data_IF_253393946630
#
_entry.id   IF_253393946630
#
_cell.length_a   1.000
_cell.length_b   1.000
_cell.length_c   1.000
_cell.angle_alpha   90.00
_cell.angle_beta   90.00
_cell.angle_gamma   90.00
#
_symmetry.space_group_name_H-M   'P 1'
#
loop_
_entity.id
_entity.type
_entity.pdbx_description
1 polymer ?
#
# COMPACT_ATOMS: atom_id res chain seq x y z
N UNK A 1 -12.59 37.15 -5.15
CA UNK A 1 -11.33 36.11 -4.08
C UNK A 1 -10.45 35.77 -5.14
N UNK A 2 -9.21 35.96 -5.16
CA UNK A 2 -8.26 34.88 -5.77
C UNK A 2 -8.66 33.62 -4.99
N UNK A 3 -8.60 32.60 -6.20
CA UNK A 3 -8.44 31.08 -5.69
C UNK A 3 -7.62 30.89 -4.25
N UNK A 4 -7.50 30.24 -3.68
CA UNK A 4 -6.57 29.83 -2.96
C UNK A 4 -5.79 28.88 -3.52
N UNK A 5 -4.62 28.79 -2.89
CA UNK A 5 -3.10 27.94 -3.86
C UNK A 5 -3.74 26.57 -3.49
N UNK A 6 -3.65 25.62 -4.28
CA UNK A 6 -3.86 24.15 -4.80
C UNK A 6 -1.97 23.69 -5.24
N UNK A 7 -2.30 22.15 -4.94
CA UNK A 7 -1.19 21.64 -5.23
C UNK A 7 -1.66 21.14 -6.79
N UNK A 8 -0.15 21.33 -7.23
CA UNK A 8 -0.16 20.59 -8.94
C UNK A 8 -0.22 19.08 -8.57
N UNK A 9 -0.75 18.82 -10.25
CA UNK A 9 -0.73 17.22 -10.62
C UNK A 9 0.80 16.64 -10.29
N UNK A 10 0.87 15.55 -10.20
CA UNK A 10 2.31 15.31 -10.60
C UNK A 10 2.34 15.19 -12.31
N UNK A 11 1.46 14.25 -12.94
CA UNK A 11 1.27 14.60 -14.29
C UNK A 11 0.79 15.35 -15.44
N UNK A 12 0.92 15.88 -15.96
CA UNK A 12 0.48 16.49 -17.43
C UNK A 12 -0.85 15.89 -17.11
N UNK A 13 -1.86 16.48 -17.75
CA UNK A 13 -3.00 15.62 -17.68
C UNK A 13 -3.01 15.18 -19.67
N UNK A 14 -3.22 13.92 -19.38
CA UNK A 14 -3.32 13.21 -20.53
C UNK A 14 -1.74 12.71 -21.15
N UNK A 15 -0.54 12.88 -20.42
CA UNK A 15 0.43 12.18 -20.41
C UNK A 15 0.57 11.66 -19.11
N UNK A 16 -0.31 10.75 -18.70
CA UNK A 16 -0.07 9.93 -17.32
C UNK A 16 1.08 8.66 -17.80
N UNK A 17 1.86 8.04 -17.24
CA UNK A 17 2.34 6.63 -17.68
C UNK A 17 1.51 5.80 -17.51
N UNK A 18 1.86 4.97 -18.97
CA UNK A 18 0.86 3.57 -19.00
C UNK A 18 1.49 2.81 -18.15
N UNK A 19 1.16 1.99 -17.25
CA UNK A 19 1.38 0.39 -16.96
C UNK A 19 1.68 -0.36 -18.68
N UNK A 20 3.17 -0.67 -18.39
CA UNK A 20 3.43 -1.50 -19.65
C UNK A 20 3.43 -3.02 -19.37
N UNK A 21 4.06 -2.91 -18.06
CA UNK A 21 4.06 -4.26 -17.09
C UNK A 21 3.76 -4.40 -16.00
N UNK A 22 3.46 -5.53 -15.68
CA UNK A 22 3.52 -5.96 -14.48
C UNK A 22 2.87 -5.37 -12.96
N UNK A 23 2.44 -4.65 -12.17
CA UNK A 23 2.21 -3.78 -11.49
C UNK A 23 1.73 -5.31 -9.78
N UNK A 24 2.81 -5.37 -9.24
CA UNK A 24 2.36 -6.52 -8.15
C UNK A 24 2.42 -5.90 -6.75
N UNK A 25 2.26 -6.61 -5.94
CA UNK A 25 2.41 -7.14 -4.74
C UNK A 25 2.58 -7.88 -3.63
N UNK A 26 2.73 -8.07 -2.36
CA UNK A 26 3.81 -8.62 -1.75
C UNK A 26 2.38 -9.52 -0.49
N UNK A 27 1.79 -8.58 -0.29
CA UNK A 27 0.18 -8.99 0.79
C UNK A 27 -1.02 -9.97 0.40
N UNK A 28 -0.25 -11.23 -0.46
CA UNK A 28 -1.44 -12.05 -1.17
C UNK A 28 -0.52 -13.09 -1.35
N UNK A 29 0.41 -13.75 -0.35
CA UNK A 29 0.91 -15.12 -0.35
C UNK A 29 0.31 -16.08 0.31
N UNK A 30 -0.43 -17.09 -0.87
CA UNK A 30 -1.30 -17.99 -0.49
C UNK A 30 -0.53 -19.17 -0.03
N UNK A 31 0.64 -19.33 0.31
CA UNK A 31 1.41 -20.85 0.97
C UNK A 31 1.68 -20.17 2.22
N UNK A 32 1.69 -18.70 2.63
CA UNK A 32 1.63 -18.61 4.40
C UNK A 32 0.64 -18.48 4.62
N UNK A 33 -0.11 -18.18 4.08
CA UNK A 33 -1.93 -17.97 4.21
C UNK A 33 -2.22 -19.73 4.78
N UNK A 34 -2.09 -20.61 3.88
CA UNK A 34 -2.40 -21.55 4.02
C UNK A 34 -1.17 -22.66 5.09
N UNK A 35 -0.74 -22.17 5.23
CA UNK A 35 0.34 -22.82 6.45
C UNK A 35 -0.49 -22.75 7.24
N UNK A 36 -0.81 -20.92 7.69
CA UNK A 36 -1.72 -20.59 8.63
C UNK A 36 -3.33 -21.84 8.92
N UNK A 37 -3.34 -21.61 8.16
CA UNK A 37 -5.12 -22.19 8.47
C UNK A 37 -4.43 -23.80 8.40
N UNK A 38 -4.00 -24.38 8.20
CA UNK A 38 -2.95 -25.84 8.15
C UNK A 38 -2.67 -26.02 9.54
N UNK A 39 -1.92 -25.02 10.42
CA UNK A 39 -1.37 -25.18 11.76
C UNK A 39 -2.55 -25.17 12.58
N UNK A 40 -3.49 -24.06 12.64
CA UNK A 40 -4.74 -23.42 13.31
C UNK A 40 -6.03 -24.21 13.25
N UNK A 41 -5.71 -24.62 15.03
CA UNK A 41 -7.52 -25.07 15.07
C UNK A 41 -8.85 -24.59 14.72
N UNK A 42 -9.85 -25.11 14.07
CA UNK A 42 -11.05 -24.09 13.92
C UNK A 42 -11.17 -23.16 14.82
N UNK A 43 -11.06 -23.29 16.18
CA UNK A 43 -11.43 -22.12 17.31
C UNK A 43 -10.36 -20.95 17.40
N UNK A 44 -9.07 -21.65 17.47
CA UNK A 44 -7.78 -21.13 17.13
C UNK A 44 -7.94 -20.21 15.98
N UNK A 45 -8.34 -20.37 14.87
CA UNK A 45 -8.45 -19.68 13.64
C UNK A 45 -9.98 -18.14 13.52
N UNK A 46 -10.84 -19.08 14.74
CA UNK A 46 -12.12 -17.75 14.85
C UNK A 46 -11.68 -16.94 15.99
N UNK A 47 -10.70 -17.30 16.91
CA UNK A 47 -10.33 -16.26 17.60
C UNK A 47 -9.06 -14.77 17.11
N UNK A 48 -8.76 -15.73 16.23
CA UNK A 48 -7.71 -14.84 15.29
C UNK A 48 -8.03 -13.59 14.69
N UNK A 49 -9.29 -14.82 14.13
CA UNK A 49 -10.08 -13.31 13.32
C UNK A 49 -10.78 -12.65 13.47
N UNK A 50 -11.57 -12.83 14.85
CA UNK A 50 -11.63 -11.70 16.09
C UNK A 50 -11.03 -11.22 16.44
N UNK A 51 -10.08 -11.20 16.80
CA UNK A 51 -9.07 -10.07 17.34
C UNK A 51 -8.83 -9.10 16.65
N UNK A 52 -8.25 -8.35 17.58
CA UNK A 52 -8.36 -6.56 16.90
C UNK A 52 -7.53 -6.44 15.42
N UNK A 53 -6.42 -8.06 15.21
CA UNK A 53 -6.04 -7.85 13.78
C UNK A 53 -5.83 -8.30 12.57
N UNK A 54 -7.75 -9.47 13.55
CA UNK A 54 -8.53 -10.28 12.32
C UNK A 54 -8.91 -9.26 11.07
N UNK A 55 -8.73 -7.91 10.93
CA UNK A 55 -8.96 -7.34 10.02
C UNK A 55 -8.43 -7.91 8.61
N UNK A 56 -7.32 -8.51 8.92
CA UNK A 56 -6.59 -8.75 7.45
C UNK A 56 -6.49 -10.22 7.35
N UNK A 57 -7.73 -11.23 7.99
CA UNK A 57 -7.64 -12.53 8.23
C UNK A 57 -9.47 -12.01 6.70
N UNK A 58 -9.88 -11.45 7.51
CA UNK A 58 -11.56 -10.86 6.51
C UNK A 58 -11.30 -10.74 5.13
N UNK A 59 -10.02 -9.48 5.15
CA UNK A 59 -9.91 -8.99 3.86
C UNK A 59 -9.54 -10.28 2.73
N UNK A 60 -8.31 -10.87 3.49
CA UNK A 60 -8.05 -12.29 2.29
C UNK A 60 -9.39 -12.91 2.46
N UNK A 61 -10.49 -13.31 3.27
CA UNK A 61 -11.46 -14.32 2.84
C UNK A 61 -12.38 -13.50 1.86
N UNK A 62 -12.60 -12.07 1.94
CA UNK A 62 -13.46 -11.30 0.83
C UNK A 62 -12.80 -11.66 -0.38
N UNK A 63 -11.83 -12.57 -0.51
CA UNK A 63 -10.95 -12.65 -2.28
C UNK A 63 -11.05 -11.63 -2.98
N UNK A 64 -11.05 -10.40 -2.58
CA UNK A 64 -10.52 -9.02 -3.58
C UNK A 64 -9.64 -9.31 -4.57
N UNK A 65 -10.44 -9.46 -5.40
CA UNK A 65 -9.02 -9.50 -6.49
C UNK A 65 -8.32 -8.41 -7.09
N UNK A 66 -6.97 -9.03 -7.15
CA UNK A 66 -5.86 -7.59 -7.50
C UNK A 66 -6.18 -6.73 -8.94
N UNK A 67 -6.62 -5.61 -8.67
CA UNK A 67 -7.04 -4.85 -9.92
C UNK A 67 -5.46 -4.10 -10.15
N UNK A 68 -4.48 -4.54 -10.77
CA UNK A 68 -3.30 -3.82 -10.52
C UNK A 68 -3.51 -2.65 -11.73
N UNK A 69 -4.13 -2.28 -12.82
CA UNK A 69 -4.28 -1.34 -13.37
C UNK A 69 -5.26 -0.23 -12.46
N UNK A 70 -5.90 -0.42 -11.67
CA UNK A 70 -7.26 0.64 -11.11
C UNK A 70 -5.67 1.31 -9.90
N UNK A 71 -4.88 0.45 -9.56
CA UNK A 71 -4.29 0.81 -8.58
C UNK A 71 -2.52 1.62 -9.14
N UNK A 72 -2.40 1.18 -10.30
CA UNK A 72 -1.74 2.31 -11.31
C UNK A 72 -2.44 3.86 -11.71
N UNK A 73 -3.87 3.57 -11.92
CA UNK A 73 -4.51 4.60 -12.12
C UNK A 73 -4.37 5.48 -11.00
N UNK A 74 -5.28 5.22 -10.31
CA UNK A 74 -4.94 5.54 -8.75
C UNK A 74 -3.59 6.89 -8.69
N UNK A 75 -2.25 5.98 -9.07
CA UNK A 75 -1.61 6.44 -8.26
C UNK A 75 -0.83 8.05 -9.50
N UNK A 76 -1.19 7.53 -10.90
CA UNK A 76 -0.94 8.64 -11.65
C UNK A 76 -1.43 9.88 -11.40
N UNK A 77 -2.71 9.77 -10.72
CA UNK A 77 -3.83 10.92 -10.29
C UNK A 77 -3.38 11.92 -9.13
N UNK A 78 -2.20 11.19 -8.57
CA UNK A 78 -1.76 11.83 -7.38
C UNK A 78 -1.31 13.69 -7.46
N UNK A 79 -1.59 14.13 -6.68
CA UNK A 79 -1.50 15.84 -6.72
C UNK A 79 -0.22 15.31 -6.35
N UNK A 80 0.90 16.38 -6.23
CA UNK A 80 1.92 16.79 -6.18
C UNK A 80 2.14 17.85 -4.81
N UNK A 81 2.05 16.73 -3.31
CA UNK A 81 1.97 17.17 -2.18
C UNK A 81 3.18 16.91 -1.10
N UNK A 82 4.14 17.63 -0.32
CA UNK A 82 4.93 17.90 0.52
C UNK A 82 4.86 16.56 1.72
N UNK A 83 3.39 16.26 1.64
CA UNK A 83 2.92 15.35 2.85
C UNK A 83 3.35 14.19 3.07
N UNK A 84 4.25 13.56 3.35
CA UNK A 84 4.71 12.04 3.17
C UNK A 84 4.47 11.12 3.71
N UNK A 85 3.22 11.10 4.56
CA UNK A 85 2.05 10.76 5.24
C UNK A 85 0.44 10.57 4.54
N UNK A 86 0.46 10.97 3.24
CA UNK A 86 -0.89 11.48 2.80
C UNK A 86 -0.40 11.30 1.03
N UNK A 87 -1.67 10.84 0.64
CA UNK A 87 -1.87 10.68 -0.81
C UNK A 87 -3.42 11.40 -1.13
N UNK A 88 -3.34 12.43 -1.79
CA UNK A 88 -4.25 13.03 -2.41
C UNK A 88 -4.36 13.05 -3.96
N UNK A 89 -5.20 12.30 -4.40
CA UNK A 89 -5.43 12.37 -6.06
C UNK A 89 -6.88 12.73 -6.52
N UNK A 90 -6.98 13.20 -7.85
CA UNK A 90 -7.82 13.64 -8.35
C UNK A 90 -9.16 12.50 -9.13
N UNK A 91 -10.11 12.02 -8.66
CA UNK A 91 -11.19 11.49 -8.94
C UNK A 91 -11.91 12.18 -9.85
N UNK A 92 -11.69 12.21 -11.62
CA UNK A 92 -12.56 13.10 -12.41
C UNK A 92 -11.77 15.03 -11.96
N UNK A 93 -12.47 15.40 -11.16
CA UNK A 93 -12.02 17.09 -10.62
C UNK A 93 -12.24 17.13 -9.40
N UNK A 94 -12.03 15.87 -8.26
CA UNK A 94 -12.88 16.13 -6.73
C UNK A 94 -11.50 15.55 -5.98
N UNK A 95 -10.94 16.08 -5.26
CA UNK A 95 -9.99 15.66 -4.66
C UNK A 95 -9.83 14.32 -3.59
N UNK A 96 -9.60 13.38 -3.47
CA UNK A 96 -9.51 11.96 -2.98
C UNK A 96 -8.66 11.88 -2.24
N UNK A 97 -8.56 11.90 -1.00
CA UNK A 97 -7.77 11.92 0.17
C UNK A 97 -8.00 10.23 0.72
N UNK A 98 -6.47 9.94 1.00
CA UNK A 98 -5.98 8.70 1.65
C UNK A 98 -4.70 9.03 3.19
N UNK A 99 -5.35 9.12 3.78
CA UNK A 99 -4.48 9.54 5.01
C UNK A 99 -4.89 8.61 6.04
N UNK A 100 -3.78 7.86 7.27
CA UNK A 100 -4.06 7.76 8.03
C UNK A 100 -5.49 7.58 9.03
N UNK A 101 -6.44 8.58 8.32
CA UNK A 101 -7.81 9.02 8.68
C UNK A 101 -8.50 7.84 8.11
N UNK A 102 -8.32 7.48 7.02
CA UNK A 102 -8.99 6.92 5.72
C UNK A 102 -8.80 5.55 5.99
N UNK A 103 -7.04 5.18 6.04
CA UNK A 103 -6.86 3.98 6.52
C UNK A 103 -7.42 3.21 8.26
N UNK A 104 -7.08 4.15 9.11
CA UNK A 104 -8.39 3.76 10.30
C UNK A 104 -9.72 3.67 10.15
N UNK A 105 -10.29 4.13 9.47
CA UNK A 105 -11.85 4.14 9.44
C UNK A 105 -12.06 2.69 8.38
N UNK A 106 -11.24 2.47 7.12
CA UNK A 106 -11.32 0.95 6.69
C UNK A 106 -10.77 -0.08 7.04
N UNK A 107 -9.64 0.21 8.20
CA UNK A 107 -9.07 -1.18 8.87
C UNK A 107 -9.48 -1.04 10.28
N UNK A 108 -9.90 -0.41 11.04
CA UNK A 108 -10.33 -0.02 12.07
C UNK A 108 -9.43 -0.38 13.08
N UNK A 109 -7.66 -0.57 12.79
CA UNK A 109 -6.50 -1.01 13.40
C UNK A 109 -6.31 0.24 14.35
N UNK A 110 -5.30 -0.26 15.37
CA UNK A 110 -4.93 1.28 16.78
C UNK A 110 -4.33 2.16 15.63
N UNK A 111 -4.74 3.26 15.08
CA UNK A 111 -3.75 4.66 15.09
C UNK A 111 -2.91 5.17 16.19
N UNK A 112 -3.05 5.05 16.60
CA UNK A 112 -2.54 5.85 18.35
C UNK A 112 -0.89 6.88 17.86
N UNK A 113 -0.50 7.67 18.31
CA UNK A 113 0.52 8.07 17.99
C UNK A 113 1.57 7.42 18.79
N UNK A 114 2.63 6.47 18.47
CA UNK A 114 4.12 6.96 19.11
C UNK A 114 5.53 7.25 18.84
N UNK A 115 6.24 7.95 19.39
CA UNK A 115 7.12 8.29 19.04
C UNK A 115 8.22 7.04 18.52
N UNK A 116 9.00 7.50 17.49
CA UNK A 116 9.95 6.28 17.32
C UNK A 116 9.39 5.33 16.64
N UNK A 117 8.53 5.09 15.79
CA UNK A 117 7.80 3.97 15.64
C UNK A 117 9.37 3.06 14.76
N UNK A 118 10.46 3.42 15.00
CA UNK A 118 10.75 2.62 14.22
C UNK A 118 12.05 1.59 15.44
N UNK A 119 12.39 -0.09 15.08
CA UNK A 119 13.61 -0.34 15.92
C UNK A 119 14.07 -1.09 15.32
N UNK A 120 15.30 -1.67 15.09
CA UNK A 120 15.82 -2.23 14.11
C UNK A 120 15.80 -4.06 13.94
N UNK A 121 16.02 -4.50 12.89
CA UNK A 121 15.33 -5.66 11.93
C UNK A 121 15.98 -7.09 12.50
N UNK A 122 15.68 -8.37 12.22
CA UNK A 122 15.93 -9.52 12.54
C UNK A 122 15.19 -10.59 11.81
N UNK A 123 15.37 -11.91 11.37
CA UNK A 123 14.73 -12.39 10.77
C UNK A 123 13.76 -14.12 11.64
N UNK A 124 12.71 -14.36 11.14
CA UNK A 124 11.19 -15.44 11.89
C UNK A 124 11.67 -16.70 11.34
N UNK A 125 12.32 -16.81 10.52
CA UNK A 125 11.87 -17.72 9.40
C UNK A 125 11.91 -18.99 9.05
N UNK A 126 12.70 -19.36 10.70
CA UNK A 126 12.43 -21.13 10.80
C UNK A 126 11.43 -21.71 12.03
N UNK A 127 10.93 -20.82 12.78
CA UNK A 127 10.04 -20.67 13.68
C UNK A 127 8.64 -21.47 12.71
N UNK A 128 7.71 -21.21 11.70
CA UNK A 128 6.93 -21.60 10.85
C UNK A 128 6.92 -23.53 10.95
N UNK A 129 8.11 -23.93 11.06
CA UNK A 129 7.85 -25.15 10.15
C UNK A 129 8.01 -26.27 11.76
N UNK A 130 7.76 -25.94 12.53
CA UNK A 130 7.56 -27.17 13.86
C UNK A 130 6.52 -26.76 14.72
N UNK A 131 5.47 -26.63 14.27
CA UNK A 131 4.29 -26.35 15.29
C UNK A 131 3.43 -27.21 15.92
N UNK A 132 3.62 -28.41 15.07
CA UNK A 132 2.32 -29.49 15.95
C UNK A 132 2.12 -29.57 16.98
N UNK A 133 3.64 -29.78 18.11
CA UNK A 133 3.87 -29.81 19.60
C UNK A 133 3.30 -28.70 20.17
N UNK A 134 3.32 -27.65 19.39
CA UNK A 134 2.83 -26.18 20.34
C UNK A 134 2.02 -25.88 21.48
N UNK A 135 2.08 -25.17 22.22
CA UNK A 135 0.79 -24.34 22.90
C UNK A 135 0.12 -24.36 22.02
N UNK A 136 -1.10 -24.16 22.45
CA UNK A 136 -2.46 -23.02 22.09
C UNK A 136 -1.98 -21.65 21.65
N UNK A 137 -1.16 -20.88 22.77
CA UNK A 137 -0.77 -19.72 22.74
C UNK A 137 0.36 -19.64 21.79
N UNK A 138 0.98 -20.41 21.50
CA UNK A 138 2.32 -20.60 21.02
C UNK A 138 2.25 -20.31 19.51
N UNK A 139 1.01 -21.23 18.83
CA UNK A 139 0.16 -21.29 17.55
C UNK A 139 -0.84 -19.83 17.47
N UNK A 140 -1.08 -19.74 18.39
CA UNK A 140 -2.24 -17.96 18.42
C UNK A 140 -0.41 -16.40 17.95
N UNK A 141 0.61 -16.91 18.74
CA UNK A 141 1.32 -16.43 18.25
C UNK A 141 2.25 -16.44 16.87
N UNK A 142 2.31 -17.70 16.37
CA UNK A 142 2.39 -17.89 15.11
C UNK A 142 1.72 -17.14 13.96
N UNK A 143 -0.17 -16.91 14.39
CA UNK A 143 -0.31 -16.55 13.69
C UNK A 143 -0.69 -15.26 13.44
N UNK A 144 -0.12 -14.16 14.33
CA UNK A 144 0.35 -12.65 14.81
C UNK A 144 0.85 -12.66 13.66
N UNK A 145 2.10 -13.24 13.86
CA UNK A 145 3.54 -12.98 13.11
C UNK A 145 2.98 -13.22 11.59
N UNK A 146 2.33 -14.20 11.14
CA UNK A 146 2.13 -14.43 9.65
C UNK A 146 1.18 -13.05 9.55
N UNK A 147 0.37 -12.70 10.50
CA UNK A 147 -0.28 -11.12 10.05
C UNK A 147 0.82 -10.14 9.99
N UNK A 148 1.78 -10.10 10.96
CA UNK A 148 2.84 -8.61 10.82
C UNK A 148 3.25 -9.16 9.16
N UNK A 149 4.03 -10.34 9.05
CA UNK A 149 5.07 -10.29 7.93
C UNK A 149 4.10 -10.17 6.92
N UNK A 150 2.80 -10.96 6.74
CA UNK A 150 2.69 -10.78 5.47
C UNK A 150 1.19 -9.29 5.08
N UNK A 151 0.48 -8.63 6.18
CA UNK A 151 0.26 -7.72 5.36
C UNK A 151 0.14 -6.27 6.49
N UNK A 152 1.34 -6.29 7.28
CA UNK A 152 1.83 -5.27 8.22
C UNK A 152 2.99 -4.65 7.75
N UNK A 153 4.01 -5.30 7.11
CA UNK A 153 5.30 -5.34 6.67
C UNK A 153 4.95 -5.71 5.00
N UNK A 154 4.19 -6.61 4.36
CA UNK A 154 3.87 -7.15 3.10
C UNK A 154 5.31 -6.66 2.76
N UNK A 155 6.23 -7.24 2.70
CA UNK A 155 7.07 -7.46 1.87
C UNK A 155 7.44 -8.69 1.42
N UNK A 156 8.68 -8.81 0.39
CA UNK A 156 8.83 -10.25 -0.02
C UNK A 156 9.65 -10.91 1.20
N UNK A 157 9.03 -12.06 1.38
CA UNK A 157 9.17 -13.44 2.61
C UNK A 157 10.96 -13.15 2.89
N UNK A 158 11.47 -12.61 1.92
CA UNK A 158 13.38 -12.80 2.10
C UNK A 158 13.96 -11.82 2.82
N UNK A 159 13.22 -10.51 2.79
CA UNK A 159 13.30 -9.69 3.61
C UNK A 159 13.64 -9.40 5.07
N UNK A 160 14.57 -9.11 6.07
CA UNK A 160 14.48 -9.04 7.60
C UNK A 160 13.39 -8.54 7.62
N UNK A 161 12.76 -9.08 8.78
CA UNK A 161 11.22 -8.92 9.52
C UNK A 161 11.74 -7.82 11.09
N UNK A 162 11.00 -6.70 11.36
CA UNK A 162 11.36 -6.55 12.42
C UNK A 162 11.51 -7.02 13.63
N UNK A 163 12.30 -7.31 14.19
CA UNK A 163 12.99 -7.57 15.28
C UNK A 163 12.14 -7.73 16.70
N UNK A 164 12.19 -6.70 16.82
CA UNK A 164 11.53 -5.46 18.21
C UNK A 164 10.37 -5.89 18.14
N UNK A 165 10.04 -5.57 17.44
CA UNK A 165 8.27 -5.51 17.31
C UNK A 165 7.74 -7.23 17.09
N UNK A 166 8.45 -7.73 16.30
CA UNK A 166 8.17 -9.26 16.45
C UNK A 166 7.76 -9.92 17.68
N UNK A 167 9.03 -9.45 18.15
CA UNK A 167 8.95 -9.91 19.82
C UNK A 167 7.65 -9.42 20.60
N UNK A 168 6.89 -8.73 20.57
CA UNK A 168 6.07 -7.74 21.23
C UNK A 168 4.85 -9.03 21.34
N UNK A 169 4.99 -10.34 20.08
CA UNK A 169 4.21 -11.07 20.12
C UNK A 169 4.19 -12.38 21.52
N UNK A 170 5.09 -12.07 22.14
CA UNK A 170 5.34 -12.53 23.57
C UNK A 170 4.03 -12.12 25.04
N UNK A 171 3.92 -10.97 24.01
CA UNK A 171 2.99 -10.66 25.57
C UNK A 171 1.73 -10.14 24.10
N UNK A 172 0.54 -11.26 24.35
CA UNK A 172 -0.23 -11.24 22.99
C UNK A 172 -1.09 -9.25 23.30
N UNK A 173 -1.80 -9.72 24.53
CA UNK A 173 -2.34 -7.88 25.17
C UNK A 173 -1.58 -6.62 24.84
N UNK A 174 -0.27 -6.70 25.02
CA UNK A 174 0.57 -5.28 24.76
C UNK A 174 0.86 -5.63 22.91
N UNK A 175 0.54 -6.77 21.99
CA UNK A 175 0.81 -6.95 20.86
C UNK A 175 -0.48 -6.72 20.06
N UNK A 176 -1.86 -6.63 20.57
CA UNK A 176 -2.82 -6.80 20.16
C UNK A 176 -3.53 -4.71 20.22
N UNK A 177 -2.75 -4.61 21.09
CA UNK A 177 -3.12 -3.43 21.42
C UNK A 177 -1.74 -1.66 20.90
N UNK A 178 -0.51 -2.60 20.52
CA UNK A 178 -0.05 -1.62 19.67
C UNK A 178 -0.54 -0.83 18.25
N UNK A 179 0.38 0.06 17.75
CA UNK A 179 -0.45 0.65 16.94
C UNK A 179 0.14 0.78 15.48
N UNK A 180 -0.78 -0.99 15.59
CA UNK A 180 -0.29 -1.56 14.05
C UNK A 180 -0.75 -0.88 12.51
N UNK A 181 -1.94 -0.25 12.68
CA UNK A 181 -2.02 0.53 11.89
C UNK A 181 -1.86 1.62 11.40
N UNK A 182 -0.65 2.56 12.40
CA UNK A 182 0.20 3.74 11.87
C UNK A 182 0.94 2.98 11.46
N UNK A 183 1.35 1.68 11.78
CA UNK A 183 2.85 0.84 11.36
C UNK A 183 2.22 0.37 9.59
N UNK A 184 1.17 -0.62 9.31
CA UNK A 184 1.07 -0.58 8.01
C UNK A 184 0.93 0.39 7.09
N UNK A 185 0.12 1.41 7.90
CA UNK A 185 -0.13 2.81 6.75
C UNK A 185 1.40 3.03 6.73
N UNK A 186 2.18 3.69 7.43
CA UNK A 186 3.44 3.88 6.84
C UNK A 186 4.51 3.15 6.04
N UNK A 187 4.47 1.74 6.71
CA UNK A 187 4.89 1.11 5.70
C UNK A 187 4.57 0.81 4.05
N UNK A 188 3.06 1.13 3.75
CA UNK A 188 2.69 1.38 2.55
C UNK A 188 2.74 2.80 2.00
N UNK A 189 2.72 3.91 2.78
CA UNK A 189 3.08 5.04 2.64
C UNK A 189 4.31 5.21 1.60
N UNK A 190 5.29 4.95 2.79
CA UNK A 190 6.71 4.63 1.81
C UNK A 190 7.16 3.94 0.37
N UNK A 191 6.04 2.91 0.66
CA UNK A 191 6.31 2.10 -0.85
C UNK A 191 5.91 3.15 -1.56
N UNK A 192 4.64 3.70 -1.32
CA UNK A 192 4.02 4.55 -2.71
C UNK A 192 4.59 5.48 -3.21
N UNK A 193 4.97 6.24 -1.84
CA UNK A 193 5.45 7.72 -2.13
C UNK A 193 7.00 7.47 -2.87
N UNK A 194 7.56 5.63 -2.83
CA UNK A 194 8.72 5.63 -3.30
C UNK A 194 9.04 5.40 -5.02
N UNK A 195 8.12 4.76 -5.34
CA UNK A 195 7.59 4.20 -6.77
C UNK A 195 7.76 5.63 -7.58
N UNK A 196 8.57 4.86 -8.69
CA UNK A 196 8.66 5.54 -9.70
C UNK A 196 7.47 5.01 -10.95
N UNK A 197 6.63 5.54 -11.32
CA UNK A 197 5.68 5.52 -12.13
C UNK A 197 5.30 5.77 -13.07
N UNK A 198 6.82 5.73 -13.84
CA UNK A 198 7.29 6.07 -15.23
C UNK A 198 7.83 4.59 -15.90
N UNK A 199 8.23 3.68 -14.59
CA UNK A 199 8.58 2.68 -14.87
C UNK A 199 7.76 1.69 -15.67
N UNK A 200 7.99 0.36 -16.34
CA UNK A 200 7.01 -0.12 -17.09
C UNK A 200 6.53 -1.73 -15.59
N UNK A 201 6.97 -1.67 -14.77
CA UNK A 201 6.33 -2.41 -13.80
C UNK A 201 7.06 -1.74 -12.30
N UNK A 202 6.39 -2.10 -11.47
CA UNK A 202 6.60 -1.88 -9.97
C UNK A 202 5.59 -2.82 -9.19
N UNK A 203 6.27 -3.35 -7.60
CA UNK A 203 6.16 -3.91 -6.09
C UNK A 203 5.84 -2.79 -5.65
N UNK A 204 4.71 -3.23 -4.94
CA UNK A 204 4.27 -2.47 -3.86
C UNK A 204 3.79 -2.98 -2.61
N UNK A 205 4.69 -2.63 -1.46
CA UNK A 205 4.70 -3.31 -0.26
C UNK A 205 3.50 -2.46 0.95
N UNK A 206 3.31 -3.49 1.86
CA UNK A 206 2.48 -3.15 2.94
C UNK A 206 0.97 -3.56 2.33
N UNK A 207 0.22 -3.34 3.28
CA UNK A 207 -1.35 -3.28 3.22
C UNK A 207 -2.10 -2.84 1.49
N UNK A 208 -1.56 -3.08 0.61
CA UNK A 208 -2.00 -1.89 -0.89
C UNK A 208 -3.81 -1.84 -0.98
N UNK A 209 -4.15 -3.53 -0.78
CA UNK A 209 -5.82 -3.25 -0.87
C UNK A 209 -6.84 -2.47 -0.53
N UNK A 210 -6.17 -1.90 0.23
CA UNK A 210 -6.81 -0.53 1.33
C UNK A 210 -7.14 0.72 0.67
N UNK A 211 -5.96 0.94 -0.92
CA UNK A 211 -6.13 1.72 -2.11
C UNK A 211 -7.13 1.61 -2.68
N UNK A 212 -7.61 0.35 -2.98
CA UNK A 212 -8.46 -0.24 -4.17
C UNK A 212 -9.90 -0.15 -3.25
N UNK A 213 -10.45 -0.19 -2.16
CA UNK A 213 -11.25 0.07 -1.90
C UNK A 213 -11.76 1.33 -0.90
N UNK A 214 -10.54 2.30 -0.84
CA UNK A 214 -10.51 3.48 -0.42
C UNK A 214 -11.61 4.41 -2.44
N UNK A 215 -12.86 4.11 -1.41
CA UNK A 215 -13.62 4.99 -2.38
C UNK A 215 -14.55 6.22 -2.15
N UNK A 216 -14.18 7.07 -1.10
CA UNK A 216 -14.74 7.70 -0.25
C UNK A 216 -13.27 9.03 -0.58
N UNK A 217 -14.10 10.58 -0.73
CA UNK A 217 -13.11 11.92 -0.80
C UNK A 217 -12.63 12.04 0.17
N UNK A 218 -13.42 11.59 1.67
CA UNK A 218 -12.75 12.04 3.22
C UNK A 218 -13.13 11.45 4.09
N UNK A 219 -13.02 11.33 5.04
CA UNK A 219 -13.42 11.08 5.83
C UNK A 219 -13.76 12.21 7.32
N UNK A 220 -14.73 12.63 6.98
CA UNK A 220 -14.45 13.76 7.89
C UNK A 220 -14.86 13.38 9.64
N UNK A 221 -13.63 14.69 10.23
CA UNK A 221 -13.33 14.55 11.76
C UNK A 221 -14.14 16.02 11.88
N UNK A 222 -13.24 16.35 13.28
CA UNK A 222 -13.31 17.68 13.95
C UNK A 222 -11.67 18.49 12.93
N UNK A 223 -11.95 19.37 12.44
CA UNK A 223 -10.58 20.39 11.75
C UNK A 223 -9.22 20.16 12.18
N UNK A 224 -8.82 20.22 13.67
CA UNK A 224 -7.50 19.56 14.37
C UNK A 224 -7.46 18.23 14.10
N UNK A 225 -8.20 17.04 14.11
CA UNK A 225 -8.28 15.63 13.69
C UNK A 225 -8.02 15.32 12.80
N UNK A 226 -7.82 16.23 11.50
CA UNK A 226 -7.86 16.17 10.37
C UNK A 226 -6.25 16.08 9.91
N UNK A 227 -5.44 16.41 10.43
CA UNK A 227 -4.04 16.70 10.76
C UNK A 227 -3.39 15.38 11.84
N UNK A 228 -3.17 14.13 11.34
CA UNK A 228 -2.72 13.27 11.79
C UNK A 228 -0.78 13.63 12.36
N UNK A 229 -0.61 13.29 13.72
CA UNK A 229 0.61 13.55 14.07
C UNK A 229 1.54 12.69 13.54
N UNK A 230 2.29 13.49 12.46
CA UNK A 230 3.83 12.27 12.45
C UNK A 230 5.16 12.89 12.86
N UNK A 231 6.08 11.81 12.88
CA UNK A 231 7.48 12.34 13.25
C UNK A 231 7.95 12.88 12.04
N UNK A 232 8.67 13.87 12.06
CA UNK A 232 9.53 14.77 11.12
C UNK A 232 8.60 15.29 9.85
N UNK A 233 7.08 15.07 10.08
CA UNK A 233 5.97 16.31 9.38
C UNK A 233 6.26 17.43 8.54
N UNK A 234 6.09 18.16 7.59
CA UNK A 234 6.51 19.23 7.10
C UNK A 234 4.88 20.33 6.40
N UNK A 235 5.08 21.03 6.88
CA UNK A 235 4.04 22.01 6.83
C UNK A 235 3.89 22.01 5.12
N UNK A 236 2.46 21.77 4.62
CA UNK A 236 2.23 22.01 2.77
C UNK A 236 0.85 22.90 2.99
N UNK A 237 0.94 24.08 3.28
CA UNK A 237 -0.13 25.26 3.02
C UNK A 237 -1.37 25.22 1.83
N UNK A 238 -0.91 24.67 0.52
CA UNK A 238 -1.25 24.27 -0.29
C UNK A 238 -2.22 22.80 -0.39
N UNK A 239 -1.87 22.01 -0.02
CA UNK A 239 -2.71 20.74 0.38
C UNK A 239 -3.28 20.91 1.56
N UNK A 240 -2.83 21.83 2.65
CA UNK A 240 -4.27 21.95 4.18
C UNK A 240 -5.26 22.96 3.57
N UNK A 241 -5.09 24.10 2.49
CA UNK A 241 -6.17 24.79 1.73
C UNK A 241 -6.89 23.61 1.10
N UNK A 242 -6.81 22.74 0.61
CA UNK A 242 -7.93 22.10 0.09
C UNK A 242 -9.10 21.79 1.11
N UNK A 243 -7.99 20.96 2.71
CA UNK A 243 -9.20 20.88 3.53
C UNK A 243 -10.10 22.09 4.02
N UNK A 244 -9.14 23.07 4.40
CA UNK A 244 -9.68 24.42 5.13
C UNK A 244 -11.35 24.49 4.16
N UNK A 245 -10.78 24.37 2.54
CA UNK A 245 -12.22 24.72 1.59
C UNK A 245 -12.98 23.98 1.74
N UNK A 246 -12.69 22.00 1.99
CA UNK A 246 -13.74 21.71 2.28
C UNK A 246 -14.57 21.18 3.57
N UNK A 247 -13.80 22.13 4.55
CA UNK A 247 -14.55 22.37 5.86
C UNK A 247 -15.01 23.76 6.09
N UNK A 248 -15.09 24.90 5.47
CA UNK A 248 -15.42 25.93 5.62
C UNK A 248 -16.55 26.32 4.19
N UNK A 249 -16.32 25.93 2.85
CA UNK A 249 -17.23 26.23 2.48
C UNK A 249 -17.27 24.84 1.68
N UNK A 250 -18.56 24.07 2.21
CA UNK A 250 -18.99 22.88 1.91
C UNK A 250 -20.01 22.88 0.31
N UNK A 251 -20.36 24.34 0.46
CA UNK A 251 -21.03 24.69 -1.47
C UNK A 251 -19.80 24.26 -2.53
N UNK A 252 -18.81 24.21 -2.01
CA UNK A 252 -17.57 24.58 -2.89
C UNK A 252 -17.58 23.38 -4.09
N UNK A 253 -17.70 23.79 -5.35
CA UNK A 253 -17.72 22.67 -6.67
C UNK A 253 -16.06 22.69 -7.12
N UNK A 254 -15.56 21.31 -6.96
CA UNK A 254 -14.56 21.03 -7.88
C UNK A 254 -14.45 20.82 -9.03
N UNK A 255 -13.76 21.92 -9.97
CA UNK A 255 -14.12 21.73 -11.51
C UNK A 255 -12.85 21.55 -11.81
N UNK A 256 -12.88 21.00 -13.51
CA UNK A 256 -10.81 20.86 -13.95
C UNK A 256 -10.54 22.31 -13.99
N UNK A 257 -10.43 23.10 -14.04
CA UNK A 257 -10.28 24.27 -13.67
C UNK A 257 -9.43 25.27 -12.42
N UNK A 258 -9.72 24.09 -11.18
CA UNK A 258 -8.66 24.28 -10.11
C UNK A 258 -7.78 24.15 -10.19
N UNK A 259 -7.00 22.77 -11.04
CA UNK A 259 -5.78 22.35 -11.41
C UNK A 259 -5.34 22.96 -12.41
N UNK A 260 -4.14 22.87 -12.12
CA UNK A 260 -3.07 23.29 -13.66
C UNK A 260 -3.01 21.89 -14.12
N UNK A 261 -3.30 22.04 -15.77
CA UNK A 261 -3.14 21.44 -16.73
C UNK A 261 -1.50 20.65 -16.51
N UNK A 262 -0.74 21.15 -16.49
CA UNK A 262 1.08 20.99 -16.36
C UNK A 262 1.02 20.47 -15.08
N UNK A 263 1.35 19.28 -15.13
CA UNK A 263 2.23 18.59 -13.95
C UNK A 263 3.69 18.56 -13.70
N UNK A 264 4.23 18.42 -12.75
CA UNK A 264 5.78 18.81 -11.89
C UNK A 264 6.51 17.41 -12.72
N UNK A 265 5.61 16.14 -12.80
CA UNK A 265 6.99 15.19 -13.62
C UNK A 265 6.56 15.49 -15.41
N UNK A 266 8.38 15.31 -15.57
CA UNK A 266 7.87 14.87 -17.24
C UNK A 266 8.20 13.56 -17.21
N UNK A 267 7.33 13.08 -18.06
CA UNK A 267 6.94 12.38 -18.77
C UNK A 267 7.47 12.08 -20.34
N UNK A 268 9.00 11.36 -20.43
CA UNK A 268 9.64 10.94 -21.82
C UNK A 268 9.17 10.32 -22.56
N UNK A 269 8.08 10.05 -23.65
CA UNK A 269 7.52 9.42 -24.25
C UNK A 269 8.57 8.25 -24.73
N UNK A 270 8.65 6.84 -24.52
CA UNK A 270 9.58 5.73 -25.31
C UNK A 270 9.24 5.21 -26.40
N UNK A 271 9.36 5.65 -27.67
CA UNK A 271 9.25 5.43 -28.78
C UNK A 271 9.34 4.16 -29.03
N UNK A 272 8.14 3.10 -29.13
CA UNK A 272 8.20 2.03 -29.22
C UNK A 272 8.56 1.36 -30.69
N UNK A 273 9.51 1.63 -31.35
CA UNK A 273 10.00 0.93 -32.77
C UNK A 273 9.15 -0.55 -32.77
N UNK A 274 8.21 -0.38 -34.04
CA UNK A 274 8.29 -1.84 -33.98
C UNK A 274 9.40 -3.11 -34.52
N UNK A 275 9.14 -3.78 -33.80
CA UNK A 275 10.27 -4.51 -33.74
C UNK A 275 10.43 -5.68 -35.45
N UNK A 276 10.86 -4.90 -36.21
CA UNK A 276 10.84 -5.84 -37.74
C UNK A 276 11.20 -7.49 -37.39
N UNK A 277 10.15 -8.31 -37.47
CA UNK A 277 10.37 -9.90 -37.59
C UNK A 277 11.43 -10.06 -38.51
N UNK A 278 12.47 -9.98 -38.71
CA UNK A 278 13.65 -10.77 -39.69
C UNK A 278 13.22 -12.21 -39.39
N UNK A 279 12.48 -12.59 -40.40
CA UNK A 279 12.61 -14.49 -40.71
C UNK A 279 13.47 -14.45 -41.20
N UNK A 280 14.84 -14.94 -40.19
CA UNK A 280 15.87 -15.64 -40.80
C UNK A 280 16.09 -16.91 -41.05
N UNK A 281 16.18 -17.55 -42.89
CA UNK A 281 15.96 -18.68 -43.73
C UNK A 281 17.28 -19.16 -43.06
N UNK A 282 16.78 -20.21 -41.97
CA UNK A 282 18.28 -20.89 -41.81
C UNK A 282 18.25 -22.04 -42.73
N UNK A 283 19.77 -21.83 -43.94
CA UNK A 283 20.31 -22.58 -44.90
C UNK A 283 20.76 -24.09 -44.19
N UNK A 284 20.08 -24.98 -44.64
CA UNK A 284 20.30 -26.89 -44.10
C UNK A 284 21.73 -27.10 -44.79
N UNK A 285 22.59 -27.39 -44.28
CA UNK A 285 23.60 -27.70 -45.42
C UNK A 285 23.35 -29.28 -44.68
N UNK A 286 23.75 -29.89 -46.38
CA UNK A 286 23.53 -31.30 -45.97
C UNK A 286 25.20 -31.99 -45.72
N UNK A 287 25.10 -32.94 -44.74
CA UNK A 287 26.21 -33.77 -44.25
C UNK A 287 26.33 -34.89 -45.45
N UNK A 288 27.13 -34.87 -46.54
CA UNK A 288 27.18 -36.28 -46.95
C UNK A 288 28.50 -36.99 -46.72
N UNK A 289 28.03 -38.45 -46.26
CA UNK A 289 28.99 -39.23 -45.86
C UNK A 289 29.15 -40.54 -46.84
N UNK A 290 30.37 -40.52 -47.43
CA UNK A 290 30.90 -41.19 -48.27
C UNK A 290 31.93 -42.69 -47.64
N UNK A 291 30.71 -43.81 -48.22
CA UNK A 291 31.43 -45.24 -47.93
C UNK A 291 32.96 -45.36 -48.08
#
# INVERSE_FOLDING_TARGET
MDLPELPSRMFTVGEEPAAIRSISYHSDDTKLFKALCDCLTTDEYEDLKASKLGVFIKFKELGFGWTSRLVHFILCFQLDIKKKFELLRLVVSQPVRFSLIEFKHLTGLNCDYIKDLENPRCEIIEAFYRCDDWSRDDRKRLGYLAIYAEYIEGKKFSTATWASLARLVMDLENFENYPWGRMAFKVLSDSLKAKDLTQTGYTVDGFVQVIQVNVNNFVQKDLDEMFPEWDGDVEDHATDNIIKIMFNDPGWKWTMDCWQVTGTHKVVKMEVSPVKNEVSSVKTEATTVKS
#
